data_IF_574510509917
#
_entry.id   IF_574510509917
#
_cell.length_a   1.000
_cell.length_b   1.000
_cell.length_c   1.000
_cell.angle_alpha   90.00
_cell.angle_beta   90.00
_cell.angle_gamma   90.00
#
_symmetry.space_group_name_H-M   'P 1'
#
loop_
_entity.id
_entity.type
_entity.pdbx_description
1 polymer ?
#
# COMPACT_ATOMS: atom_id res chain seq x y z
N UNK A 1 -12.98 6.08 30.16
CA UNK A 1 -14.24 6.12 29.53
C UNK A 1 -14.31 5.14 28.40
N UNK A 2 -15.67 4.67 28.02
CA UNK A 2 -15.74 3.75 27.10
C UNK A 2 -16.10 4.43 25.81
N UNK A 3 -15.84 4.45 24.40
CA UNK A 3 -16.19 5.10 23.22
C UNK A 3 -16.75 4.01 22.89
N UNK A 4 -18.14 4.50 22.33
CA UNK A 4 -18.28 3.42 21.80
C UNK A 4 -18.60 3.50 19.69
N UNK A 5 -19.00 2.66 19.46
CA UNK A 5 -18.42 2.71 17.71
C UNK A 5 -19.53 3.83 17.07
N UNK A 6 -20.73 3.87 17.91
CA UNK A 6 -21.61 5.12 17.33
C UNK A 6 -21.01 6.41 17.63
N UNK A 7 -20.32 6.31 18.49
CA UNK A 7 -19.89 7.92 19.06
C UNK A 7 -18.93 8.66 18.07
N UNK A 8 -18.03 7.37 18.35
CA UNK A 8 -17.09 7.79 16.96
C UNK A 8 -17.73 7.85 15.48
N UNK A 9 -18.73 7.12 14.87
CA UNK A 9 -19.09 7.17 13.90
C UNK A 9 -20.02 9.04 13.90
N UNK A 10 -20.75 9.25 14.87
CA UNK A 10 -21.63 10.70 15.02
C UNK A 10 -20.53 11.56 15.08
N UNK A 11 -19.29 11.46 15.39
CA UNK A 11 -18.50 12.30 15.50
C UNK A 11 -17.61 12.55 14.39
N UNK A 12 -16.91 11.72 13.74
CA UNK A 12 -16.92 11.48 12.34
C UNK A 12 -18.06 12.05 11.35
N UNK A 13 -19.17 12.06 11.44
CA UNK A 13 -19.92 12.70 10.13
C UNK A 13 -20.00 14.24 10.41
N UNK A 14 -19.87 15.02 12.13
CA UNK A 14 -19.64 16.18 11.84
C UNK A 14 -18.47 16.68 11.06
N UNK A 15 -17.63 15.92 10.70
CA UNK A 15 -16.16 16.63 9.55
C UNK A 15 -16.69 16.91 8.59
N UNK A 16 -16.00 17.99 8.20
CA UNK A 16 -15.76 18.47 6.74
C UNK A 16 -15.39 16.92 6.09
N UNK A 17 -15.98 16.92 4.51
CA UNK A 17 -15.34 15.53 4.06
C UNK A 17 -13.79 15.06 3.77
N UNK A 18 -13.19 16.48 3.61
CA UNK A 18 -11.92 15.99 3.56
C UNK A 18 -11.74 15.23 4.83
N UNK A 19 -11.55 15.66 6.16
CA UNK A 19 -11.43 15.48 7.36
C UNK A 19 -11.73 14.21 7.59
N UNK A 20 -13.13 13.30 7.03
CA UNK A 20 -13.88 12.20 6.95
C UNK A 20 -13.40 11.20 6.41
N UNK A 21 -12.57 11.86 4.52
CA UNK A 21 -12.22 10.68 4.13
C UNK A 21 -10.52 10.54 5.13
N UNK A 22 -9.95 11.14 5.53
CA UNK A 22 -8.56 11.16 6.97
C UNK A 22 -9.14 10.15 7.51
N UNK A 23 -9.68 10.10 7.83
CA UNK A 23 -10.54 9.48 9.53
C UNK A 23 -10.76 8.05 9.00
N UNK A 24 -11.31 7.81 7.80
CA UNK A 24 -11.67 6.46 7.12
C UNK A 24 -10.47 5.93 6.60
N UNK A 25 -9.67 6.63 5.97
CA UNK A 25 -8.49 6.09 5.81
C UNK A 25 -7.51 5.42 6.86
N UNK A 26 -7.33 5.66 8.22
CA UNK A 26 -6.73 5.93 9.27
C UNK A 26 -7.37 4.65 10.14
N UNK A 27 -8.98 4.51 10.07
CA UNK A 27 -9.87 3.06 10.17
C UNK A 27 -9.72 2.06 8.99
N UNK A 28 -9.40 2.52 8.34
CA UNK A 28 -8.93 1.55 7.25
C UNK A 28 -7.60 0.76 7.25
N UNK A 29 -6.22 1.72 7.70
CA UNK A 29 -5.07 1.07 7.55
C UNK A 29 -5.06 0.26 8.75
N UNK A 30 -6.19 0.50 9.86
CA UNK A 30 -6.02 -0.30 11.17
C UNK A 30 -6.37 -1.02 10.86
N UNK A 31 -6.75 -1.98 10.29
CA UNK A 31 -7.39 -2.80 9.97
C UNK A 31 -6.30 -3.64 8.91
N UNK A 32 -5.26 -3.39 8.06
CA UNK A 32 -4.12 -3.99 7.34
C UNK A 32 -3.07 -3.70 8.58
N UNK A 33 -2.86 -3.30 10.13
CA UNK A 33 -2.16 -4.29 10.50
C UNK A 33 -2.18 -5.43 11.39
N UNK A 34 -3.09 -6.62 10.59
CA UNK A 34 -3.22 -7.90 11.03
C UNK A 34 -1.64 -8.46 10.16
N UNK A 35 -0.79 -9.02 11.08
CA UNK A 35 0.81 -9.08 10.90
C UNK A 35 1.08 -9.68 9.41
N UNK A 36 1.20 -8.91 8.30
CA UNK A 36 0.98 -9.33 6.85
C UNK A 36 1.95 -10.68 6.99
N UNK A 37 0.73 -11.51 5.65
CA UNK A 37 1.11 -12.80 5.33
C UNK A 37 2.49 -13.34 5.68
N UNK A 38 3.31 -14.00 6.05
CA UNK A 38 4.97 -14.20 5.87
C UNK A 38 5.04 -14.88 4.42
N UNK A 39 5.84 -13.84 3.72
CA UNK A 39 6.28 -14.02 2.12
C UNK A 39 6.68 -15.73 2.08
N UNK A 40 5.75 -15.96 1.05
CA UNK A 40 5.72 -17.67 0.66
C UNK A 40 7.12 -17.79 0.35
N UNK A 41 7.61 -19.58 0.36
CA UNK A 41 8.78 -19.72 0.01
C UNK A 41 9.08 -19.40 -1.51
N UNK A 42 8.04 -19.23 -2.10
CA UNK A 42 7.95 -19.48 -4.04
C UNK A 42 8.26 -17.79 -4.21
N UNK A 43 7.65 -16.75 -3.01
CA UNK A 43 7.88 -15.30 -3.36
C UNK A 43 9.23 -15.01 -2.81
N UNK A 44 9.82 -15.90 -2.06
CA UNK A 44 11.16 -15.43 -1.21
C UNK A 44 11.95 -16.19 -2.35
N UNK A 45 12.06 -17.32 -2.86
CA UNK A 45 12.77 -17.43 -3.55
C UNK A 45 12.80 -16.41 -5.06
N UNK A 46 11.83 -16.03 -5.69
CA UNK A 46 11.71 -15.35 -6.70
C UNK A 46 12.35 -13.96 -6.62
N UNK A 47 12.54 -13.29 -5.47
CA UNK A 47 12.88 -12.35 -5.35
C UNK A 47 14.48 -12.17 -4.80
N UNK A 48 14.95 -13.50 -4.43
CA UNK A 48 16.26 -13.49 -4.32
C UNK A 48 17.12 -13.75 -5.49
N UNK A 49 16.15 -14.85 -6.58
CA UNK A 49 16.58 -14.96 -7.96
C UNK A 49 16.67 -13.37 -8.94
N UNK A 50 15.85 -12.54 -8.25
CA UNK A 50 15.85 -11.79 -9.43
C UNK A 50 16.78 -10.58 -9.06
N UNK A 51 16.98 -10.22 -7.54
CA UNK A 51 17.95 -9.33 -6.98
C UNK A 51 19.46 -9.68 -7.71
N UNK A 52 19.73 -11.40 -7.60
CA UNK A 52 21.09 -11.82 -8.02
C UNK A 52 20.77 -11.79 -9.74
N UNK A 53 20.02 -11.92 -10.54
CA UNK A 53 20.02 -11.69 -11.74
C UNK A 53 20.20 -9.56 -11.97
N UNK A 54 20.15 -9.46 -11.23
CA UNK A 54 19.75 -7.73 -11.38
C UNK A 54 21.32 -7.52 -11.22
N UNK A 55 22.17 -7.97 -9.83
CA UNK A 55 23.21 -7.77 -9.53
C UNK A 55 24.36 -8.46 -10.28
N UNK A 56 23.96 -9.34 -11.17
CA UNK A 56 25.12 -10.00 -11.68
C UNK A 56 25.06 -9.27 -13.57
N UNK A 57 24.17 -8.49 -13.74
CA UNK A 57 24.01 -7.97 -14.97
C UNK A 57 23.21 -8.68 -16.46
N UNK A 58 22.38 -10.13 -15.45
CA UNK A 58 22.18 -11.31 -16.72
C UNK A 58 20.42 -10.53 -16.69
N UNK A 59 20.12 -9.15 -16.91
CA UNK A 59 18.89 -8.87 -16.96
C UNK A 59 18.93 -7.75 -17.51
N UNK A 60 18.23 -7.01 -18.47
CA UNK A 60 18.35 -5.77 -19.31
C UNK A 60 17.37 -4.67 -18.02
N UNK A 61 17.70 -3.93 -17.34
CA UNK A 61 16.74 -2.98 -16.73
C UNK A 61 16.07 -1.74 -17.42
N UNK A 62 14.91 -1.60 -16.81
CA UNK A 62 14.73 -0.24 -17.45
C UNK A 62 14.52 0.76 -16.84
N UNK A 63 14.68 2.14 -17.45
CA UNK A 63 14.87 3.41 -16.53
C UNK A 63 13.17 3.48 -15.65
N UNK A 64 13.19 3.62 -13.95
CA UNK A 64 12.22 3.78 -13.40
C UNK A 64 11.46 5.06 -14.24
N UNK A 65 11.92 6.52 -14.13
CA UNK A 65 11.28 7.55 -14.61
C UNK A 65 10.35 7.27 -15.81
N UNK A 66 11.10 6.41 -16.75
CA UNK A 66 10.54 6.25 -17.96
C UNK A 66 9.06 4.80 -18.02
N UNK A 67 9.09 4.30 -17.10
CA UNK A 67 8.15 3.54 -16.45
C UNK A 67 7.19 3.61 -15.33
N UNK A 68 7.51 4.91 -15.10
CA UNK A 68 6.45 5.58 -14.20
C UNK A 68 5.57 6.55 -15.12
N UNK A 69 6.34 6.81 -15.83
CA UNK A 69 5.86 8.18 -16.90
C UNK A 69 4.98 7.41 -17.93
N UNK A 70 5.30 6.10 -18.23
CA UNK A 70 3.93 5.42 -19.58
C UNK A 70 3.08 4.87 -18.64
N UNK A 71 3.46 4.49 -17.13
CA UNK A 71 2.14 4.08 -16.01
C UNK A 71 1.28 4.96 -16.06
N UNK A 72 1.78 6.40 -15.85
CA UNK A 72 0.67 7.34 -15.53
C UNK A 72 0.01 7.91 -16.80
N UNK A 73 0.91 7.71 -17.88
CA UNK A 73 0.01 8.23 -19.17
C UNK A 73 -0.75 7.31 -19.69
N UNK A 74 -1.14 6.13 -18.97
CA UNK A 74 -2.14 5.39 -19.03
C UNK A 74 -2.95 5.43 -18.30
N UNK A 75 -3.12 6.05 -17.52
CA UNK A 75 -4.53 6.78 -16.83
C UNK A 75 -5.04 7.99 -16.81
N UNK A 76 -5.03 7.98 -18.24
CA UNK A 76 -5.52 9.44 -18.83
C UNK A 76 -7.09 9.06 -19.48
#
# INVERSE_FOLDING_TARGET
MSTTAEKVVAEAMELPPALRAFVAEKLIESLDMVEPPKLSAKWRKEVRRRCAEVDRGAVRLQDADAVFAKAYASLR
#
